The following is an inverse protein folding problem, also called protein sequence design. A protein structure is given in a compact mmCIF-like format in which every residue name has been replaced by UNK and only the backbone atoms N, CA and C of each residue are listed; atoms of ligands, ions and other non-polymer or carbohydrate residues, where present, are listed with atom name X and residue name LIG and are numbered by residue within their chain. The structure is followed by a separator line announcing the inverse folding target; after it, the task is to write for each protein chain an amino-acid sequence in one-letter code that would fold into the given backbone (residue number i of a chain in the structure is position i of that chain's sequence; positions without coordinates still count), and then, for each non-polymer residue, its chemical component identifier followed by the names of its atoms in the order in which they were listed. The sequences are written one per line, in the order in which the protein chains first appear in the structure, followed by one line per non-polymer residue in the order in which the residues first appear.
data_IF_615212625051
#
_entry.id   IF_615212625051
#
_cell.length_a   1.000
_cell.length_b   1.000
_cell.length_c   1.000
_cell.angle_alpha   90.00
_cell.angle_beta   90.00
_cell.angle_gamma   90.00
#
_symmetry.space_group_name_H-M   'P 1'
#
loop_
_entity.id
_entity.type
_entity.pdbx_description
1 polymer ?
#
# COMPACT_ATOMS: atom_id res chain seq x y z
N UNK A 1 -43.79 22.07 17.97
CA UNK A 1 -43.05 22.19 16.36
C UNK A 1 -41.85 21.40 15.86
N UNK A 2 -41.02 20.53 16.95
CA UNK A 2 -39.59 20.23 16.17
C UNK A 2 -39.62 18.19 15.83
N UNK A 3 -40.90 17.70 15.62
CA UNK A 3 -40.74 16.25 15.02
C UNK A 3 -41.51 16.19 13.58
N UNK A 4 -41.74 17.26 12.89
CA UNK A 4 -42.52 17.24 11.65
C UNK A 4 -41.15 17.70 10.79
N UNK A 5 -40.29 18.73 11.20
CA UNK A 5 -39.13 18.80 10.85
C UNK A 5 -37.71 17.74 10.22
N UNK A 6 -37.90 16.82 11.74
CA UNK A 6 -37.18 15.67 11.21
C UNK A 6 -37.21 14.61 10.35
N UNK A 7 -38.65 14.64 9.97
CA UNK A 7 -39.17 13.59 9.16
C UNK A 7 -38.66 14.11 7.66
N UNK A 8 -38.42 15.34 7.31
CA UNK A 8 -38.76 15.78 6.15
C UNK A 8 -36.86 15.83 5.33
N UNK A 9 -36.25 15.31 5.82
CA UNK A 9 -34.36 15.61 5.99
C UNK A 9 -34.18 14.31 5.92
N UNK A 10 -35.04 13.16 5.86
CA UNK A 10 -34.42 11.62 6.07
C UNK A 10 -34.21 10.65 4.47
N UNK A 11 -33.14 10.17 4.15
CA UNK A 11 -33.03 9.34 3.06
C UNK A 11 -34.60 8.70 2.59
N UNK A 12 -35.13 8.62 1.12
CA UNK A 12 -35.84 7.67 0.66
C UNK A 12 -35.72 6.39 0.23
N UNK A 13 -36.40 5.58 0.05
CA UNK A 13 -36.44 4.36 -0.58
C UNK A 13 -35.47 4.51 -1.66
N UNK A 14 -36.39 5.10 -2.58
CA UNK A 14 -35.94 5.45 -3.82
C UNK A 14 -34.29 6.33 -3.70
N UNK A 15 -34.45 7.17 -2.99
CA UNK A 15 -32.85 7.65 -2.72
C UNK A 15 -32.05 6.39 -2.56
N UNK A 16 -32.05 6.06 -1.53
CA UNK A 16 -31.03 5.16 -1.31
C UNK A 16 -31.11 4.07 -2.27
N UNK A 17 -31.58 3.09 -2.99
CA UNK A 17 -31.71 2.78 -4.60
C UNK A 17 -30.76 2.71 -5.22
N UNK A 18 -31.20 4.64 -5.76
CA UNK A 18 -30.29 5.06 -6.63
C UNK A 18 -29.16 5.28 -5.96
N UNK A 19 -28.30 5.83 -4.71
CA UNK A 19 -27.48 5.74 -4.35
C UNK A 19 -26.52 4.51 -4.69
N UNK A 20 -27.00 3.69 -4.08
CA UNK A 20 -26.29 2.50 -4.15
C UNK A 20 -25.88 1.62 -5.61
N UNK A 21 -27.33 1.60 -6.39
CA UNK A 21 -26.74 2.04 -7.86
C UNK A 21 -25.99 2.57 -8.54
N UNK A 22 -25.95 3.51 -8.31
CA UNK A 22 -24.69 4.74 -8.54
C UNK A 22 -23.19 4.19 -8.21
N UNK A 23 -23.48 3.39 -7.31
CA UNK A 23 -22.42 3.02 -6.22
C UNK A 23 -21.79 1.75 -7.06
N UNK A 24 -22.74 0.86 -7.25
CA UNK A 24 -21.81 -0.42 -7.71
C UNK A 24 -21.79 -0.51 -9.07
N UNK A 25 -22.30 0.20 -9.76
CA UNK A 25 -22.09 1.00 -11.36
C UNK A 25 -20.48 1.59 -11.84
N UNK A 26 -20.58 2.51 -11.08
CA UNK A 26 -19.17 2.97 -11.19
C UNK A 26 -18.10 2.09 -10.44
N UNK A 27 -18.19 1.28 -9.31
CA UNK A 27 -17.08 0.37 -9.30
C UNK A 27 -16.62 -0.60 -10.23
N UNK A 28 -17.72 -0.87 -10.89
CA UNK A 28 -17.69 -2.00 -11.62
C UNK A 28 -17.38 -1.67 -13.18
N UNK A 29 -18.06 -0.45 -13.49
CA UNK A 29 -17.21 0.26 -14.83
C UNK A 29 -15.60 0.69 -14.58
N UNK A 30 -15.23 0.81 -13.40
CA UNK A 30 -13.70 1.29 -12.97
C UNK A 30 -13.13 -0.04 -13.11
N UNK A 31 -13.39 -1.08 -12.44
CA UNK A 31 -12.63 -2.20 -12.10
C UNK A 31 -12.46 -2.94 -13.54
N UNK A 32 -13.84 -2.77 -14.55
CA UNK A 32 -13.71 -3.56 -15.63
C UNK A 32 -12.81 -3.26 -16.68
N UNK A 33 -11.92 -1.81 -16.19
CA UNK A 33 -11.00 -1.44 -16.99
C UNK A 33 -9.28 -2.66 -16.78
N UNK A 34 -9.76 -2.81 -15.46
CA UNK A 34 -8.29 -3.37 -15.32
C UNK A 34 -8.07 -4.67 -16.04
N UNK A 35 -7.07 -5.54 -16.57
CA UNK A 35 -6.57 -6.89 -17.02
C UNK A 35 -6.85 -7.48 -16.19
N UNK A 36 -7.54 -8.77 -15.97
CA UNK A 36 -7.83 -10.31 -15.00
C UNK A 36 -8.94 -9.39 -13.75
N UNK A 37 -9.51 -8.62 -13.91
CA UNK A 37 -10.35 -8.14 -12.65
C UNK A 37 -11.01 -8.94 -12.07
N UNK A 38 -11.55 -9.60 -12.65
CA UNK A 38 -12.33 -11.10 -12.16
C UNK A 38 -11.57 -12.18 -11.05
N UNK A 39 -10.00 -11.87 -11.05
CA UNK A 39 -9.59 -12.47 -10.35
C UNK A 39 -8.08 -11.60 -9.54
N UNK A 40 -8.42 -10.16 -9.72
CA UNK A 40 -8.08 -9.40 -9.01
C UNK A 40 -8.64 -8.62 -8.17
N UNK A 41 -9.59 -8.52 -8.23
CA UNK A 41 -10.90 -7.71 -7.43
C UNK A 41 -11.82 -8.78 -6.77
N UNK A 42 -11.91 -8.29 -5.49
CA UNK A 42 -13.39 -9.12 -4.49
C UNK A 42 -14.36 -9.04 -5.48
N UNK A 43 -15.17 -9.95 -5.32
CA UNK A 43 -16.20 -9.98 -6.18
C UNK A 43 -17.56 -9.06 -5.65
N UNK A 44 -17.92 -8.40 -5.02
CA UNK A 44 -18.65 -7.43 -4.94
C UNK A 44 -18.49 -6.56 -5.21
N UNK A 45 -17.48 -6.33 -5.80
CA UNK A 45 -16.96 -5.06 -7.29
C UNK A 45 -17.62 -4.74 -8.41
N UNK A 46 -17.18 -6.06 -8.75
CA UNK A 46 -17.79 -6.13 -10.70
C UNK A 46 -18.53 -7.79 -10.68
N UNK A 47 -19.17 -8.24 -9.65
CA UNK A 47 -20.29 -9.20 -10.25
C UNK A 47 -21.47 -8.81 -9.99
N UNK A 48 -22.54 -8.89 -10.12
CA UNK A 48 -23.93 -8.51 -9.08
C UNK A 48 -24.11 -9.78 -8.16
N UNK A 49 -25.06 -8.63 -7.40
CA UNK A 49 -25.08 -8.93 -6.23
C UNK A 49 -26.73 -8.78 -5.51
N UNK A 50 -27.25 -9.69 -4.53
CA UNK A 50 -28.56 -9.05 -3.84
C UNK A 50 -27.91 -8.47 -3.09
N UNK A 51 -28.30 -6.89 -3.44
CA UNK A 51 -28.30 -5.99 -1.65
C UNK A 51 -29.28 -5.62 -1.15
N UNK A 52 -29.46 -5.72 -0.40
CA UNK A 52 -30.35 -5.22 1.30
C UNK A 52 -30.17 -3.99 1.65
N UNK A 53 -30.59 -3.23 1.25
CA UNK A 53 -30.61 -1.72 2.15
C UNK A 53 -31.27 -1.67 3.37
N UNK A 54 -31.40 -1.16 4.67
CA UNK A 54 -31.88 -0.83 6.05
C UNK A 54 -32.00 0.59 5.89
N UNK A 55 -33.27 1.46 6.33
CA UNK A 55 -33.25 2.37 6.68
C UNK A 55 -33.66 2.26 8.47
N UNK A 56 -33.03 2.52 9.13
CA UNK A 56 -33.09 2.49 10.42
C UNK A 56 -34.77 4.08 10.84
N UNK A 57 -35.31 3.89 11.20
CA UNK A 57 -36.00 5.25 12.41
C UNK A 57 -35.15 5.75 13.20
N UNK A 58 -34.23 4.85 14.04
CA UNK A 58 -33.59 5.44 14.95
C UNK A 58 -32.43 6.08 14.95
N UNK A 59 -31.22 5.29 13.79
CA UNK A 59 -30.34 5.69 13.50
C UNK A 59 -30.03 4.93 11.90
N UNK A 60 -29.56 6.02 10.99
CA UNK A 60 -28.63 5.51 10.31
C UNK A 60 -29.23 4.41 9.00
N UNK A 61 -28.30 3.89 7.96
CA UNK A 61 -28.47 3.20 6.82
C UNK A 61 -27.29 1.92 7.28
N UNK A 62 -27.87 0.87 6.66
CA UNK A 62 -27.10 -0.33 6.22
C UNK A 62 -27.90 -1.08 4.87
N UNK A 63 -26.15 -1.06 4.01
CA UNK A 63 -26.44 -2.14 3.33
C UNK A 63 -25.09 -2.89 3.19
N UNK A 64 -26.12 -4.21 2.37
CA UNK A 64 -25.56 -5.75 3.09
C UNK A 64 -25.40 -6.36 1.32
N UNK A 65 -24.36 -7.08 1.13
CA UNK A 65 -24.25 -7.53 -0.84
C UNK A 65 -24.27 -9.12 0.15
N UNK A 66 -25.62 -9.80 -0.04
CA UNK A 66 -26.21 -11.08 0.21
C UNK A 66 -25.14 -12.16 -0.40
N UNK A 67 -25.51 -12.09 -1.38
CA UNK A 67 -24.85 -13.78 -2.53
C UNK A 67 -25.20 -12.90 -3.87
N UNK A 68 -24.74 -13.83 -4.53
CA UNK A 68 -24.54 -13.41 -6.06
C UNK A 68 -25.45 -13.62 -7.15
N UNK A 69 -26.03 -13.21 -7.40
CA UNK A 69 -27.17 -13.16 -8.51
C UNK A 69 -26.88 -12.85 -10.22
N UNK A 70 -27.78 -13.15 -10.67
CA UNK A 70 -27.54 -13.00 -12.27
C UNK A 70 -27.91 -11.44 -12.79
N UNK A 71 -28.50 -10.63 -11.81
CA UNK A 71 -28.03 -9.20 -12.17
C UNK A 71 -28.40 -8.36 -10.51
N UNK A 72 -28.47 -7.08 -10.96
CA UNK A 72 -28.47 -6.34 -9.65
C UNK A 72 -29.79 -6.06 -8.90
N UNK A 73 -29.79 -6.97 -7.80
CA UNK A 73 -31.27 -6.72 -6.95
C UNK A 73 -31.28 -5.95 -5.84
N UNK A 74 -31.71 -5.06 -5.63
CA UNK A 74 -31.33 -3.98 -4.83
C UNK A 74 -32.91 -3.63 -3.90
N UNK A 75 -32.93 -4.45 -2.87
CA UNK A 75 -34.37 -4.08 -2.37
C UNK A 75 -34.00 -3.22 -0.94
N UNK A 76 -35.17 -2.49 -0.33
CA UNK A 76 -34.59 -1.32 0.67
C UNK A 76 -35.91 -1.93 1.48
N UNK A 77 -35.71 -1.78 2.62
CA UNK A 77 -36.61 -2.01 3.86
C UNK A 77 -36.25 -0.65 5.10
N UNK A 78 -37.53 -0.43 5.36
CA UNK A 78 -37.29 0.09 7.05
C UNK A 78 -37.30 -1.04 8.12
N UNK A 79 -37.02 -0.15 9.56
CA UNK A 79 -36.87 -0.79 10.53
C UNK A 79 -36.91 0.40 12.01
N UNK A 80 -37.27 0.06 13.10
CA UNK A 80 -37.47 0.57 13.94
C UNK A 80 -36.31 0.42 15.30
N UNK A 81 -35.56 -0.83 14.69
CA UNK A 81 -34.07 -1.23 15.61
C UNK A 81 -33.25 -0.23 15.11
N UNK A 82 -31.74 -0.27 16.01
CA UNK A 82 -30.76 0.12 15.41
C UNK A 82 -30.19 -0.53 14.42
N UNK A 83 -29.39 0.28 13.28
CA UNK A 83 -28.28 -0.41 12.26
C UNK A 83 -27.29 -1.58 12.85
N UNK A 84 -26.85 -1.11 14.25
CA UNK A 84 -26.33 -2.14 15.05
C UNK A 84 -26.97 -3.25 15.27
N UNK A 85 -27.77 -3.34 14.90
CA UNK A 85 -28.27 -4.56 15.58
C UNK A 85 -28.38 -5.46 14.21
N UNK A 86 -28.17 -5.45 13.27
CA UNK A 86 -27.98 -6.50 12.00
C UNK A 86 -26.62 -7.30 12.36
N UNK A 87 -25.42 -6.81 13.62
CA UNK A 87 -24.36 -7.30 13.82
C UNK A 87 -24.70 -7.39 14.90
N UNK A 88 -25.74 -7.74 16.00
CA UNK A 88 -25.74 -7.83 17.19
C UNK A 88 -25.86 -9.28 17.96
N UNK A 89 -25.30 -9.11 19.06
CA UNK A 89 -24.85 -10.82 19.84
C UNK A 89 -25.87 -10.63 21.00
N UNK A 90 -26.52 -11.81 21.65
CA UNK A 90 -27.68 -11.70 21.87
C UNK A 90 -27.77 -10.91 23.80
N UNK A 91 -26.74 -10.84 24.32
CA UNK A 91 -26.37 -10.17 25.43
C UNK A 91 -26.55 -8.88 25.47
N UNK A 92 -27.13 -8.61 26.49
CA UNK A 92 -27.77 -7.38 26.97
C UNK A 92 -26.66 -6.46 27.76
N UNK A 93 -25.21 -6.50 27.74
CA UNK A 93 -24.49 -5.48 28.03
C UNK A 93 -24.28 -4.16 27.31
N UNK A 94 -23.40 -3.51 27.22
CA UNK A 94 -22.97 -2.16 26.78
C UNK A 94 -21.99 -2.30 25.92
N UNK A 95 -21.42 -3.49 26.06
CA UNK A 95 -19.80 -3.58 25.68
C UNK A 95 -19.42 -4.09 23.98
N UNK A 96 -19.11 -3.59 23.27
CA UNK A 96 -18.96 -4.10 21.32
C UNK A 96 -17.17 -4.46 21.66
N UNK A 97 -17.27 -5.11 20.59
CA UNK A 97 -15.81 -5.91 19.57
C UNK A 97 -14.97 -4.36 19.45
N UNK A 98 -15.50 -3.33 18.90
CA UNK A 98 -15.44 -2.00 18.27
C UNK A 98 -16.31 -1.11 18.44
N UNK A 99 -15.57 0.11 18.98
CA UNK A 99 -15.92 1.24 18.65
C UNK A 99 -15.58 2.26 17.43
N UNK A 100 -16.81 2.83 16.56
CA UNK A 100 -16.35 3.45 15.35
C UNK A 100 -16.84 4.94 15.84
N UNK A 101 -15.83 5.74 15.39
CA UNK A 101 -16.43 7.16 15.45
C UNK A 101 -15.15 8.02 13.94
N UNK A 102 -16.14 8.14 13.17
CA UNK A 102 -15.29 9.07 12.05
C UNK A 102 -15.95 7.85 10.77
N UNK A 103 -15.64 9.00 9.41
CA UNK A 103 -15.70 8.49 8.30
C UNK A 103 -15.10 7.88 7.76
N UNK A 104 -15.52 6.67 6.68
CA UNK A 104 -14.43 5.59 5.62
C UNK A 104 -13.84 4.83 6.81
N UNK A 105 -14.39 4.60 8.11
CA UNK A 105 -13.92 3.07 8.51
C UNK A 105 -14.03 1.84 7.63
N UNK A 106 -12.92 0.58 8.05
CA UNK A 106 -12.55 -0.55 7.99
C UNK A 106 -12.10 -1.71 8.65
N UNK A 107 -13.26 -2.59 8.42
CA UNK A 107 -12.60 -3.87 9.61
C UNK A 107 -12.59 -5.14 8.30
N UNK A 108 -11.57 -5.65 7.85
CA UNK A 108 -11.84 -6.53 6.92
C UNK A 108 -10.62 -8.37 7.31
N UNK A 109 -11.35 -8.63 6.14
CA UNK A 109 -10.01 -10.30 7.16
C UNK A 109 -10.36 -10.97 8.25
N UNK A 110 -10.95 -10.78 9.04
CA UNK A 110 -11.23 -10.93 10.32
C UNK A 110 -11.89 -11.96 11.10
N UNK A 111 -11.98 -12.84 12.17
CA UNK A 111 -13.69 -13.22 12.24
C UNK A 111 -13.60 -12.83 14.18
N UNK A 112 -14.58 -12.29 14.47
CA UNK A 112 -14.72 -11.92 15.39
C UNK A 112 -15.65 -12.76 16.22
N UNK A 113 -15.47 -13.62 17.05
CA UNK A 113 -16.03 -14.74 17.94
C UNK A 113 -16.09 -14.51 19.64
N UNK A 114 -17.20 -14.57 19.99
CA UNK A 114 -17.40 -14.60 20.98
C UNK A 114 -17.00 -15.94 21.71
N UNK A 115 -16.19 -15.57 23.63
CA UNK A 115 -15.64 -16.64 24.52
C UNK A 115 -15.77 -17.41 24.33
N UNK A 116 -17.26 -17.68 24.31
CA UNK A 116 -17.77 -19.68 24.88
C UNK A 116 -17.94 -19.90 23.35
N UNK A 117 -18.16 -19.32 21.80
CA UNK A 117 -17.81 -20.14 20.92
C UNK A 117 -16.51 -21.10 20.57
N UNK A 118 -15.85 -19.68 20.69
CA UNK A 118 -14.18 -19.62 20.77
C UNK A 118 -13.55 -21.06 21.57
N UNK A 119 -13.77 -21.05 22.63
CA UNK A 119 -13.83 -22.00 24.11
C UNK A 119 -14.38 -23.21 23.20
N UNK A 120 -15.27 -23.42 22.93
CA UNK A 120 -16.37 -24.57 22.42
C UNK A 120 -15.50 -25.47 21.11
N UNK A 121 -14.75 -24.54 20.15
CA UNK A 121 -14.28 -24.75 18.74
C UNK A 121 -12.89 -24.63 18.53
N UNK A 122 -12.25 -24.26 19.77
CA UNK A 122 -10.63 -23.72 19.77
C UNK A 122 -9.94 -24.44 18.70
N UNK A 123 -9.82 -26.00 18.58
CA UNK A 123 -8.98 -26.61 18.14
C UNK A 123 -9.24 -26.63 16.48
N UNK A 124 -10.77 -26.22 16.18
CA UNK A 124 -10.86 -26.31 14.78
C UNK A 124 -11.04 -25.32 14.35
N UNK A 125 -10.88 -23.83 14.85
CA UNK A 125 -10.70 -22.58 14.58
C UNK A 125 -9.00 -22.67 14.21
N UNK A 126 -8.42 -22.74 15.32
CA UNK A 126 -7.07 -22.30 15.68
C UNK A 126 -6.21 -23.24 14.05
N UNK A 127 -7.03 -24.62 13.55
CA UNK A 127 -6.28 -25.66 12.62
C UNK A 127 -7.03 -25.10 11.35
N UNK A 128 -8.11 -24.47 11.23
CA UNK A 128 -8.72 -24.22 9.88
C UNK A 128 -8.55 -22.85 9.56
N UNK A 129 -8.48 -21.85 10.70
CA UNK A 129 -8.57 -20.27 10.02
C UNK A 129 -7.56 -19.90 9.68
N UNK A 130 -7.86 -19.26 8.32
CA UNK A 130 -6.67 -18.59 7.27
C UNK A 130 -6.58 -17.26 8.11
N UNK A 131 -7.98 -16.38 8.82
CA UNK A 131 -7.68 -14.94 9.05
C UNK A 131 -7.62 -14.85 10.56
N UNK A 132 -6.95 -13.58 10.72
CA UNK A 132 -7.04 -12.95 12.06
C UNK A 132 -8.31 -13.74 13.23
N UNK A 133 -8.17 -13.96 14.11
CA UNK A 133 -9.69 -14.62 14.73
C UNK A 133 -9.54 -13.39 16.15
N UNK A 134 -9.99 -12.25 16.28
CA UNK A 134 -10.34 -11.43 17.49
C UNK A 134 -11.20 -12.28 18.34
N UNK A 135 -11.05 -12.65 19.78
CA UNK A 135 -11.98 -13.11 20.57
C UNK A 135 -12.38 -12.15 21.91
N UNK A 136 -13.66 -11.88 21.82
CA UNK A 136 -14.23 -10.84 23.08
C UNK A 136 -14.82 -12.08 24.04
N UNK A 137 -14.35 -11.67 25.65
CA UNK A 137 -15.92 -11.82 26.54
C UNK A 137 -17.02 -11.68 26.70
N UNK A 138 -18.19 -12.02 26.31
CA UNK A 138 -19.41 -11.67 26.57
C UNK A 138 -19.80 -10.28 25.69
N UNK A 139 -19.41 -9.77 23.89
CA UNK A 139 -19.84 -8.68 24.05
C UNK A 139 -21.11 -8.54 23.60
N UNK A 140 -21.68 -7.44 23.37
CA UNK A 140 -23.11 -7.04 23.17
C UNK A 140 -23.22 -7.31 21.78
N UNK A 141 -22.23 -6.38 21.20
CA UNK A 141 -22.08 -6.00 19.55
C UNK A 141 -20.73 -6.09 19.12
N UNK A 142 -20.96 -6.49 17.84
CA UNK A 142 -19.54 -6.31 17.09
C UNK A 142 -19.37 -5.06 16.41
N UNK A 143 -20.20 -4.11 16.94
CA UNK A 143 -19.58 -2.91 15.77
C UNK A 143 -20.36 -2.08 16.58
N UNK A 144 -20.37 -0.91 17.38
CA UNK A 144 -20.95 0.30 17.83
C UNK A 144 -20.46 1.31 16.97
N UNK A 145 -21.56 2.19 16.14
CA UNK A 145 -21.01 3.26 15.36
C UNK A 145 -21.80 4.63 16.03
N UNK A 146 -20.50 4.99 16.62
CA UNK A 146 -21.20 6.61 16.89
C UNK A 146 -21.17 7.84 16.20
N UNK A 147 -20.33 7.86 15.00
CA UNK A 147 -20.52 8.48 13.76
C UNK A 147 -20.13 7.81 12.98
N UNK A 148 -20.35 8.74 11.78
CA UNK A 148 -19.66 8.43 10.27
C UNK A 148 -20.03 6.57 9.81
N UNK A 149 -18.72 6.32 9.39
CA UNK A 149 -19.53 5.36 8.15
C UNK A 149 -18.30 4.17 8.65
N UNK A 150 -18.38 3.11 8.80
CA UNK A 150 -17.47 1.51 8.37
C UNK A 150 -18.16 0.48 7.53
N UNK A 151 -16.95 0.24 6.99
CA UNK A 151 -17.21 -1.10 6.02
C UNK A 151 -17.01 -2.32 6.17
N UNK A 152 -17.61 -3.28 6.34
CA UNK A 152 -17.21 -5.07 7.03
C UNK A 152 -16.96 -5.22 5.94
N UNK A 153 -15.73 -6.02 5.51
CA UNK A 153 -15.21 -6.68 4.20
C UNK A 153 -15.07 -8.29 4.05
N UNK A 154 -15.43 -9.30 3.95
CA UNK A 154 -14.78 -10.80 4.53
C UNK A 154 -14.88 -10.92 5.96
N UNK A 155 -15.41 -10.34 6.18
CA UNK A 155 -15.87 -11.00 8.34
C UNK A 155 -16.57 -12.02 8.67
N UNK A 156 -15.87 -12.90 9.24
CA UNK A 156 -16.70 -13.78 9.88
C UNK A 156 -17.33 -13.20 11.44
N UNK A 157 -18.29 -13.67 11.41
CA UNK A 157 -19.04 -13.49 12.94
C UNK A 157 -19.22 -14.80 13.60
N UNK A 158 -19.25 -15.39 14.81
CA UNK A 158 -19.11 -16.54 15.44
C UNK A 158 -19.55 -16.12 17.09
N UNK A 159 -21.12 -17.02 17.24
CA UNK A 159 -21.82 -16.76 18.61
C UNK A 159 -22.30 -17.81 18.94
N UNK A 160 -22.68 -17.44 20.26
CA UNK A 160 -23.67 -18.59 21.02
C UNK A 160 -24.65 -17.52 21.38
N UNK A 161 -25.87 -18.16 20.97
CA UNK A 161 -27.49 -17.28 21.34
C UNK A 161 -28.06 -18.49 21.70
N UNK A 162 -29.28 -18.26 22.92
CA UNK A 162 -29.94 -18.81 23.34
C UNK A 162 -30.01 -20.60 23.42
N UNK A 163 -28.53 -21.21 23.58
CA UNK A 163 -27.97 -22.32 23.44
C UNK A 163 -28.17 -22.33 22.05
N UNK A 164 -28.35 -21.94 21.02
CA UNK A 164 -27.38 -22.24 19.32
C UNK A 164 -26.66 -21.36 18.92
N UNK A 165 -25.91 -21.90 17.98
CA UNK A 165 -24.49 -21.41 18.22
C UNK A 165 -24.77 -20.72 16.63
N UNK A 166 -24.18 -19.75 16.04
CA UNK A 166 -24.96 -18.98 15.09
C UNK A 166 -23.22 -18.86 14.47
N UNK A 167 -22.92 -18.50 13.34
CA UNK A 167 -21.97 -17.94 12.08
C UNK A 167 -22.70 -17.76 11.20
N UNK A 168 -22.07 -16.19 11.06
CA UNK A 168 -22.78 -15.41 10.16
C UNK A 168 -21.20 -15.28 9.14
N UNK A 169 -21.52 -15.58 7.45
CA UNK A 169 -19.64 -14.62 7.05
C UNK A 169 -20.54 -13.46 6.43
N UNK A 170 -19.63 -12.23 6.68
CA UNK A 170 -20.04 -11.17 6.07
C UNK A 170 -19.53 -10.70 4.47
N UNK A 171 -19.56 -10.90 3.60
CA UNK A 171 -18.98 -10.27 2.46
C UNK A 171 -18.76 -8.76 2.12
N UNK A 172 -19.82 -8.55 2.22
CA UNK A 172 -19.45 -6.70 2.48
C UNK A 172 -20.92 -6.28 3.08
N UNK A 173 -20.56 -5.68 4.22
CA UNK A 173 -21.71 -4.31 4.97
C UNK A 173 -21.20 -3.69 4.94
N UNK A 174 -22.35 -2.31 4.68
CA UNK A 174 -21.89 -0.79 4.81
C UNK A 174 -22.51 -0.49 6.02
N UNK A 175 -22.34 0.33 7.40
CA UNK A 175 -22.84 0.70 7.74
C UNK A 175 -23.10 2.36 8.17
N UNK A 176 -23.50 3.19 8.04
CA UNK A 176 -23.68 4.83 7.95
C UNK A 176 -24.96 4.68 8.99
N UNK A 177 -23.70 5.79 9.71
CA UNK A 177 -24.60 6.52 10.98
C UNK A 177 -25.89 7.31 10.86
N UNK A 178 -25.41 7.97 10.09
CA UNK A 178 -26.78 9.21 9.51
C UNK A 178 -27.47 8.69 8.00
N UNK A 179 -29.10 8.90 8.52
CA UNK A 179 -29.90 8.79 7.38
C UNK A 179 -30.37 10.13 6.89
N UNK A 180 -29.73 10.88 6.61
CA UNK A 180 -29.91 12.17 6.40
C UNK A 180 -29.30 12.20 4.89
N UNK A 181 -30.47 12.60 4.46
CA UNK A 181 -30.80 12.51 3.01
C UNK A 181 -29.53 13.29 1.69
N UNK A 182 -28.50 14.42 2.28
CA UNK A 182 -27.53 14.96 1.89
C UNK A 182 -26.52 14.26 1.67
N UNK A 183 -26.20 12.76 2.16
CA UNK A 183 -25.49 12.08 2.45
C UNK A 183 -25.67 10.95 1.36
N UNK A 184 -26.15 11.01 0.42
CA UNK A 184 -27.23 9.94 -0.31
C UNK A 184 -27.31 9.98 -1.64
N UNK A 185 -26.39 11.40 -1.83
CA UNK A 185 -26.33 11.37 -3.52
C UNK A 185 -25.72 10.75 -4.49
N UNK A 186 -25.98 10.75 -5.76
CA UNK A 186 -25.26 10.13 -6.96
C UNK A 186 -23.69 10.63 -6.84
N UNK A 187 -23.08 11.42 -6.26
CA UNK A 187 -21.85 12.09 -6.28
C UNK A 187 -20.88 11.68 -5.32
N UNK A 188 -21.80 11.60 -3.97
CA UNK A 188 -21.31 11.03 -2.93
C UNK A 188 -21.02 9.88 -3.16
N UNK A 189 -22.05 8.93 -3.84
CA UNK A 189 -22.01 7.20 -3.81
C UNK A 189 -20.61 7.18 -5.00
N UNK A 190 -19.84 7.95 -5.99
CA UNK A 190 -19.45 7.74 -6.83
C UNK A 190 -18.18 7.87 -6.31
N UNK A 191 -17.98 8.97 -5.34
CA UNK A 191 -16.91 9.07 -4.36
C UNK A 191 -16.57 8.12 -2.89
N UNK A 192 -17.62 7.50 -3.03
CA UNK A 192 -17.40 6.34 -2.36
C UNK A 192 -16.88 5.17 -2.58
N UNK A 193 -17.02 4.95 -4.12
CA UNK A 193 -16.40 3.78 -5.08
C UNK A 193 -15.23 4.01 -5.41
N UNK A 194 -14.87 5.34 -5.58
CA UNK A 194 -13.50 5.55 -6.27
C UNK A 194 -12.67 5.64 -5.14
N UNK A 195 -13.27 6.17 -3.62
CA UNK A 195 -12.35 5.51 -2.94
C UNK A 195 -12.04 4.30 -2.34
N UNK A 196 -13.18 2.65 -2.65
CA UNK A 196 -13.15 1.87 -2.37
C UNK A 196 -12.48 0.85 -3.25
N UNK A 197 -11.94 1.47 -4.78
CA UNK A 197 -11.19 0.98 -5.73
C UNK A 197 -9.65 1.48 -5.37
N UNK A 198 -9.64 2.83 -4.84
CA UNK A 198 -8.18 3.27 -4.87
C UNK A 198 -7.75 2.30 -3.80
N UNK A 199 -8.56 2.27 -2.32
CA UNK A 199 -7.75 1.30 -1.02
C UNK A 199 -7.53 0.04 -1.72
N UNK A 200 -8.27 -0.17 -2.34
CA UNK A 200 -8.11 -2.14 -2.33
C UNK A 200 -7.12 -2.26 -3.64
N UNK A 201 -6.65 -1.01 -4.41
CA UNK A 201 -5.55 -1.10 -5.21
C UNK A 201 -4.20 -0.47 -4.47
N UNK A 202 -3.99 0.10 -3.22
CA UNK A 202 -3.15 0.72 -2.62
C UNK A 202 -2.70 -0.66 -1.37
N UNK A 203 -3.97 -1.29 -1.40
CA UNK A 203 -3.50 -2.32 -0.94
C UNK A 203 -3.13 -4.01 -1.56
N UNK A 204 -3.10 -4.17 -2.98
CA UNK A 204 -2.54 -5.14 -3.90
C UNK A 204 -1.19 -4.34 -4.34
N UNK A 205 -0.46 -3.46 -3.73
CA UNK A 205 0.63 -2.85 -4.34
C UNK A 205 1.58 -2.99 -3.25
N UNK A 206 2.36 -4.60 -3.90
CA UNK A 206 3.31 -5.29 -2.70
C UNK A 206 3.84 -3.88 -1.76
N UNK A 207 2.84 -4.20 -0.44
CA UNK A 207 4.21 -3.46 0.37
C UNK A 207 5.22 -4.85 0.59
N UNK A 208 6.42 -4.50 0.42
CA UNK A 208 7.30 -5.07 0.88
C UNK A 208 7.31 -5.39 1.88
N UNK A 209 7.14 -6.33 2.65
CA UNK A 209 6.73 -6.79 4.15
C UNK A 209 7.84 -5.95 4.98
N UNK A 210 8.18 -5.29 5.98
CA UNK A 210 8.82 -4.55 6.79
C UNK A 210 10.44 -5.81 6.92
N UNK A 211 9.80 -7.04 7.63
CA UNK A 211 10.44 -7.92 7.46
C UNK A 211 11.53 -8.67 6.41
N UNK A 212 10.72 -8.54 5.21
CA UNK A 212 11.82 -8.85 4.12
C UNK A 212 12.89 -7.63 3.71
N UNK A 213 12.25 -6.32 3.94
CA UNK A 213 13.44 -4.76 3.84
C UNK A 213 14.32 -5.03 4.73
N UNK A 214 13.70 -5.77 6.31
CA UNK A 214 15.32 -5.89 7.52
C UNK A 214 15.71 -6.73 7.08
N UNK A 215 15.04 -8.12 6.16
CA UNK A 215 16.30 -9.28 5.76
C UNK A 215 17.07 -8.48 4.45
N UNK A 216 16.43 -7.97 3.84
CA UNK A 216 17.19 -7.72 2.51
C UNK A 216 18.14 -6.30 2.80
N UNK A 217 18.26 -5.62 3.65
CA UNK A 217 19.27 -4.71 4.19
C UNK A 217 20.31 -5.48 5.30
N UNK A 218 19.56 -6.80 5.71
CA UNK A 218 21.38 -7.57 6.51
C UNK A 218 22.05 -8.50 5.65
N UNK A 219 21.16 -8.87 4.68
CA UNK A 219 21.64 -9.55 3.36
C UNK A 219 22.47 -8.58 2.96
N UNK A 220 22.52 -7.38 2.24
CA UNK A 220 23.66 -6.48 1.84
C UNK A 220 24.35 -6.28 2.52
N UNK A 221 24.38 -5.77 3.77
CA UNK A 221 25.02 -5.38 4.44
C UNK A 221 26.36 -6.36 4.83
N UNK A 222 25.99 -7.73 4.96
CA UNK A 222 26.53 -8.86 4.78
C UNK A 222 27.40 -8.58 3.25
N UNK A 223 26.79 -8.58 2.37
CA UNK A 223 27.15 -8.69 0.81
C UNK A 223 28.24 -7.17 0.55
N UNK A 224 28.21 -6.43 1.06
CA UNK A 224 29.49 -5.46 0.90
C UNK A 224 30.38 -5.30 1.78
N UNK A 225 30.52 -6.04 2.29
CA UNK A 225 31.97 -6.90 3.51
C UNK A 225 32.59 -8.05 3.12
N UNK A 226 31.79 -9.02 2.72
CA UNK A 226 32.54 -9.85 2.54
C UNK A 226 33.32 -10.15 1.18
N UNK A 227 34.23 -11.06 0.80
CA UNK A 227 35.16 -10.82 -0.15
C UNK A 227 34.18 -11.38 -1.53
N UNK A 228 33.31 -10.05 -1.95
CA UNK A 228 32.11 -10.66 -3.09
C UNK A 228 32.65 -9.77 -4.31
N UNK A 229 32.18 -10.79 -4.91
CA UNK A 229 32.27 -9.96 -6.48
C UNK A 229 31.57 -8.84 -6.92
N UNK A 230 31.48 -8.17 -8.08
CA UNK A 230 30.51 -6.87 -8.09
C UNK A 230 29.67 -7.20 -8.99
N UNK A 231 29.61 -8.49 -9.51
CA UNK A 231 28.47 -8.98 -10.28
C UNK A 231 27.24 -9.82 -9.37
N UNK A 232 28.21 -9.84 -8.25
CA UNK A 232 26.94 -10.26 -6.93
C UNK A 232 26.12 -9.76 -6.45
N UNK A 233 27.06 -8.00 -6.19
CA UNK A 233 26.15 -7.01 -5.96
C UNK A 233 24.92 -6.05 -6.83
N UNK A 234 25.73 -6.69 -8.30
CA UNK A 234 24.51 -6.22 -9.44
C UNK A 234 23.13 -6.88 -9.18
N UNK A 235 23.67 -8.02 -8.99
CA UNK A 235 22.45 -9.17 -8.92
C UNK A 235 21.46 -9.00 -8.01
N UNK A 236 22.20 -9.15 -6.64
CA UNK A 236 21.07 -8.47 -5.52
C UNK A 236 20.18 -7.17 -5.59
N UNK A 237 20.99 -6.09 -6.15
CA UNK A 237 20.49 -4.98 -6.54
C UNK A 237 19.22 -4.85 -7.68
N UNK A 238 19.81 -5.83 -8.73
CA UNK A 238 18.17 -6.21 -9.45
C UNK A 238 17.13 -6.46 -9.13
N UNK A 239 17.57 -7.30 -8.13
CA UNK A 239 16.49 -8.23 -7.32
C UNK A 239 15.82 -7.19 -5.88
N UNK A 240 16.83 -6.33 -5.60
CA UNK A 240 16.17 -5.22 -4.60
C UNK A 240 16.37 -3.68 -5.10
N UNK A 241 15.67 -2.87 -6.14
CA UNK A 241 16.54 -1.76 -6.36
C UNK A 241 16.39 -0.65 -5.63
N UNK A 242 14.75 -0.82 -4.75
CA UNK A 242 14.58 0.37 -3.79
C UNK A 242 15.93 0.43 -2.71
N UNK A 243 17.43 -0.05 -3.00
CA UNK A 243 18.84 0.85 -2.10
C UNK A 243 19.09 1.76 -3.18
N UNK A 244 18.82 1.73 -3.96
CA UNK A 244 19.40 2.98 -5.51
C UNK A 244 18.59 4.00 -5.46
N UNK A 245 16.87 3.34 -5.31
CA UNK A 245 16.00 4.76 -5.27
C UNK A 245 14.93 4.07 -4.99
N UNK A 246 14.33 4.37 -3.40
CA UNK A 246 13.34 3.69 -2.97
C UNK A 246 11.96 4.15 -3.59
N UNK A 247 11.61 5.51 -3.99
CA UNK A 247 10.72 5.86 -4.82
C UNK A 247 10.51 5.29 -6.67
N UNK A 248 11.18 4.35 -6.88
CA UNK A 248 11.26 4.32 -8.42
C UNK A 248 9.74 4.06 -8.80
N UNK A 249 9.64 4.06 -9.98
CA UNK A 249 8.35 3.56 -10.62
C UNK A 249 8.21 2.49 -11.54
N UNK A 250 9.78 2.58 -12.54
CA UNK A 250 10.20 1.58 -13.50
C UNK A 250 11.84 1.33 -13.01
N UNK A 251 12.26 0.55 -13.34
CA UNK A 251 13.54 0.27 -13.93
C UNK A 251 14.04 -0.72 -15.11
N UNK A 252 15.30 -0.44 -15.27
CA UNK A 252 15.80 -1.48 -16.49
C UNK A 252 17.28 -1.83 -16.19
N UNK A 253 17.79 -3.30 -16.15
CA UNK A 253 19.06 -3.63 -16.00
C UNK A 253 19.96 -3.84 -16.96
N UNK A 254 21.03 -3.52 -16.93
CA UNK A 254 21.43 -3.33 -17.96
C UNK A 254 21.29 -3.11 -19.45
N UNK A 255 20.44 -2.10 -19.42
CA UNK A 255 19.74 -1.08 -20.50
C UNK A 255 20.90 -1.38 -21.82
N UNK A 256 20.64 -1.16 -22.86
CA UNK A 256 21.63 -0.76 -24.34
C UNK A 256 21.18 0.77 -24.52
N UNK A 257 22.15 1.74 -24.08
CA UNK A 257 21.65 3.12 -24.64
C UNK A 257 22.64 3.35 -25.89
N UNK A 258 23.51 2.85 -26.91
CA UNK A 258 24.10 2.91 -27.97
C UNK A 258 24.69 0.98 -27.57
N UNK A 259 25.11 0.76 -28.63
CA UNK A 259 26.20 -0.22 -29.12
C UNK A 259 27.68 -0.96 -28.23
N UNK A 260 27.92 0.36 -27.56
CA UNK A 260 29.12 0.64 -26.94
C UNK A 260 28.51 1.22 -25.06
N UNK A 261 27.60 1.65 -25.02
CA UNK A 261 26.80 2.33 -23.67
C UNK A 261 26.05 1.43 -22.86
N UNK A 262 26.08 0.84 -22.17
CA UNK A 262 25.48 -0.38 -21.02
C UNK A 262 25.65 0.15 -19.58
N UNK A 263 24.58 1.37 -19.18
CA UNK A 263 24.34 1.61 -17.64
C UNK A 263 24.16 0.50 -16.81
N UNK A 264 24.25 0.39 -15.64
CA UNK A 264 24.27 -1.19 -14.79
C UNK A 264 22.37 -0.85 -14.77
N UNK A 265 21.48 0.38 -14.38
CA UNK A 265 20.70 0.87 -14.55
C UNK A 265 19.74 1.96 -15.22
N UNK A 266 18.67 1.64 -15.60
CA UNK A 266 18.28 3.15 -15.84
C UNK A 266 16.75 2.85 -14.69
N UNK A 267 16.71 4.12 -14.32
CA UNK A 267 15.51 3.91 -13.35
C UNK A 267 14.78 5.58 -13.64
N UNK A 268 13.63 4.73 -13.21
CA UNK A 268 12.49 6.19 -13.89
C UNK A 268 11.41 6.54 -12.32
N UNK A 269 11.67 7.75 -12.03
CA UNK A 269 10.47 8.33 -10.45
C UNK A 269 9.48 8.10 -10.97
N UNK A 270 8.42 8.42 -9.85
CA UNK A 270 7.12 8.55 -10.24
C UNK A 270 7.11 10.51 -10.23
N UNK A 271 7.85 10.96 -10.08
CA UNK A 271 7.74 12.11 -11.04
C UNK A 271 8.41 12.14 -12.16
N UNK A 272 8.94 11.07 -12.61
CA UNK A 272 9.02 11.40 -14.19
C UNK A 272 10.16 11.95 -14.18
N UNK A 273 11.35 11.88 -13.53
CA UNK A 273 13.14 11.84 -13.71
C UNK A 273 13.37 10.41 -14.14
N UNK A 274 14.56 10.69 -14.98
CA UNK A 274 15.32 8.85 -15.05
C UNK A 274 16.67 9.27 -14.54
N UNK A 275 17.34 8.48 -13.66
CA UNK A 275 17.87 8.15 -13.01
C UNK A 275 19.22 6.66 -13.90
N UNK A 276 19.99 7.12 -13.89
CA UNK A 276 21.28 6.29 -14.71
C UNK A 276 22.24 6.05 -13.42
N UNK A 277 22.04 4.91 -13.60
CA UNK A 277 22.96 4.39 -12.48
C UNK A 277 24.24 3.28 -12.79
N UNK A 278 25.35 3.89 -12.48
CA UNK A 278 26.65 3.05 -12.52
C UNK A 278 27.32 2.20 -11.11
N UNK A 279 27.19 0.85 -11.29
CA UNK A 279 27.90 0.41 -9.85
C UNK A 279 29.20 0.36 -9.97
N UNK A 280 30.10 0.28 -8.99
CA UNK A 280 31.70 -0.22 -9.13
C UNK A 280 31.87 -0.80 -7.61
N UNK A 281 32.69 -2.14 -7.59
CA UNK A 281 33.21 -2.86 -6.93
C UNK A 281 33.30 -1.61 -5.78
N UNK A 282 32.74 -2.39 -4.33
CA UNK A 282 32.60 -1.83 -3.32
C UNK A 282 34.42 -1.76 -2.46
N UNK A 283 35.44 -2.36 -3.21
CA UNK A 283 36.77 -2.52 -2.70
C UNK A 283 37.38 -1.41 -3.98
N UNK A 284 37.14 -0.25 -4.73
CA UNK A 284 37.52 0.39 -5.27
C UNK A 284 37.94 1.69 -3.93
N UNK A 285 39.19 2.28 -4.77
CA UNK A 285 39.36 3.39 -4.04
C UNK A 285 38.91 5.08 -4.08
N UNK A 286 38.32 5.79 -3.47
CA UNK A 286 38.01 7.00 -4.31
C UNK A 286 39.22 7.78 -4.42
N UNK A 287 40.19 8.16 -3.24
CA UNK A 287 41.02 8.97 -3.32
C UNK A 287 42.39 8.15 -3.28
N UNK A 288 43.55 9.35 -3.40
CA UNK A 288 44.87 9.04 -3.24
C UNK A 288 45.26 9.56 -2.29
N UNK A 289 45.85 8.76 -1.02
CA UNK A 289 47.23 9.49 -0.12
C UNK A 289 48.00 10.69 -0.83
N UNK A 290 47.72 11.74 0.05
CA UNK A 290 48.42 12.77 -0.53
C UNK A 290 47.61 14.29 0.04
N UNK A 291 48.14 15.45 -0.65
CA UNK A 291 47.68 16.89 -0.28
C UNK A 291 46.77 17.04 -1.16
N UNK A 292 45.52 17.38 -0.29
CA UNK A 292 43.98 17.73 -0.84
C UNK A 292 43.41 16.55 -1.61
N UNK A 293 43.72 15.36 -0.74
CA UNK A 293 42.73 13.98 -1.27
C UNK A 293 42.77 13.83 -2.62
N UNK A 294 43.75 14.00 -3.90
CA UNK A 294 43.50 14.07 -5.31
C UNK A 294 42.82 12.76 -5.31
N UNK A 295 41.65 12.87 -6.60
CA UNK A 295 40.75 11.63 -6.87
C UNK A 295 41.73 10.17 -7.69
N UNK A 296 41.53 8.99 -7.27
CA UNK A 296 42.20 7.87 -7.59
C UNK A 296 41.83 7.75 -8.73
N UNK A 297 42.58 6.74 -9.75
CA UNK A 297 42.44 6.35 -11.24
C UNK A 297 40.54 6.13 -11.19
N UNK A 298 40.25 4.97 -9.91
CA UNK A 298 38.96 4.04 -10.33
C UNK A 298 38.20 5.07 -10.00
N UNK A 299 38.42 5.90 -9.26
CA UNK A 299 36.87 7.23 -9.22
C UNK A 299 37.10 8.11 -10.31
N UNK A 300 37.80 8.41 -10.98
CA UNK A 300 38.40 9.20 -12.49
C UNK A 300 37.63 8.15 -13.52
N UNK A 301 37.64 7.02 -13.54
CA UNK A 301 37.28 5.98 -14.77
C UNK A 301 35.51 5.85 -14.41
N UNK A 302 35.22 5.73 -13.53
CA UNK A 302 33.77 5.90 -13.06
C UNK A 302 33.09 6.96 -13.41
N UNK A 303 33.93 8.02 -13.19
CA UNK A 303 33.17 9.57 -13.40
C UNK A 303 32.84 9.26 -14.79
N UNK A 304 33.87 9.28 -15.60
CA UNK A 304 34.07 9.18 -17.05
C UNK A 304 33.06 8.25 -17.62
N UNK A 305 32.56 7.44 -16.86
CA UNK A 305 31.74 6.52 -17.56
C UNK A 305 30.48 6.82 -17.21
N UNK A 306 29.88 7.74 -16.41
CA UNK A 306 29.04 8.04 -15.80
C UNK A 306 28.68 9.78 -16.55
N UNK A 307 29.31 10.12 -16.74
CA UNK A 307 29.30 11.52 -17.99
C UNK A 307 29.24 11.20 -19.44
N UNK A 308 29.87 9.85 -19.39
CA UNK A 308 29.58 9.30 -21.55
C UNK A 308 28.22 9.06 -20.98
N UNK A 309 27.12 8.20 -20.49
CA UNK A 309 25.80 8.12 -20.51
C UNK A 309 25.47 9.47 -20.55
N UNK A 310 25.41 10.58 -19.36
CA UNK A 310 24.43 11.63 -19.31
C UNK A 310 25.21 12.34 -20.50
N UNK A 311 26.09 12.21 -21.12
CA UNK A 311 26.17 13.12 -22.36
C UNK A 311 25.45 12.31 -23.88
N UNK A 312 25.57 10.92 -23.83
CA UNK A 312 25.03 10.55 -24.81
C UNK A 312 23.31 11.20 -24.81
N UNK A 313 23.02 10.42 -23.40
CA UNK A 313 21.12 11.12 -23.16
C UNK A 313 20.95 11.93 -23.70
N UNK A 314 21.84 13.14 -23.45
CA UNK A 314 21.27 14.49 -23.99
C UNK A 314 21.62 14.45 -25.51
N UNK A 315 22.49 14.51 -25.71
CA UNK A 315 22.64 14.41 -27.32
C UNK A 315 21.69 13.62 -27.94
N UNK A 316 21.14 12.68 -27.68
CA UNK A 316 20.28 11.67 -28.27
C UNK A 316 18.98 11.62 -27.69
N UNK A 317 18.63 12.64 -27.10
CA UNK A 317 16.84 12.35 -26.62
C UNK A 317 15.65 12.16 -27.17
N UNK A 318 15.63 12.68 -28.64
CA UNK A 318 14.65 12.31 -29.54
C UNK A 318 14.67 11.04 -30.04
N UNK A 319 15.89 10.72 -30.12
CA UNK A 319 15.85 8.92 -30.48
C UNK A 319 15.43 8.29 -29.12
N UNK A 320 15.85 8.40 -27.97
CA UNK A 320 15.80 7.93 -26.68
C UNK A 320 14.25 7.93 -26.11
N UNK A 321 13.43 8.58 -26.53
CA UNK A 321 11.17 8.67 -26.82
C UNK A 321 11.35 7.76 -27.03
N UNK A 322 11.81 6.78 -28.07
CA UNK A 322 10.75 5.78 -28.33
C UNK A 322 10.88 4.98 -27.54
N UNK A 323 11.95 4.55 -26.61
CA UNK A 323 12.64 3.57 -25.46
C UNK A 323 11.97 4.05 -24.16
N UNK A 324 12.10 5.26 -24.07
CA UNK A 324 11.84 6.33 -22.46
C UNK A 324 10.72 7.34 -22.76
N UNK A 325 9.19 6.86 -23.33
CA UNK A 325 8.46 7.80 -23.42
C UNK A 325 8.22 9.02 -22.11
N UNK A 326 8.68 10.21 -22.30
CA UNK A 326 8.65 11.20 -21.67
C UNK A 326 10.07 11.36 -20.80
N UNK A 327 10.83 11.00 -21.60
CA UNK A 327 12.59 11.40 -21.15
C UNK A 327 13.30 12.71 -21.87
N UNK A 328 13.45 13.75 -20.51
CA UNK A 328 13.84 15.36 -21.02
C UNK A 328 15.14 15.43 -20.29
N UNK A 329 15.89 16.28 -21.11
CA UNK A 329 17.61 16.17 -20.91
C UNK A 329 17.65 17.20 -19.18
N UNK A 330 16.58 17.64 -18.86
CA UNK A 330 16.90 18.37 -17.65
C UNK A 330 16.43 17.14 -16.53
N UNK A 331 15.14 16.30 -16.87
CA UNK A 331 14.68 15.47 -15.93
C UNK A 331 16.35 14.04 -15.93
N UNK A 332 17.20 14.12 -16.26
CA UNK A 332 18.37 12.67 -16.34
C UNK A 332 19.35 13.22 -15.47
N UNK A 333 19.44 12.06 -14.73
CA UNK A 333 20.06 12.30 -13.26
C UNK A 333 21.06 10.86 -13.00
N UNK A 334 22.39 11.29 -12.99
CA UNK A 334 22.94 9.89 -12.54
C UNK A 334 23.22 9.79 -11.65
N UNK A 335 23.67 8.73 -10.95
CA UNK A 335 23.64 7.80 -9.62
C UNK A 335 25.14 6.90 -9.40
N UNK A 336 26.26 7.28 -9.20
CA UNK A 336 27.31 6.69 -9.27
C UNK A 336 27.42 5.71 -7.99
N UNK A 337 27.63 4.31 -8.11
CA UNK A 337 27.36 3.96 -6.56
C UNK A 337 29.01 3.12 -6.68
N UNK A 338 30.02 3.68 -5.37
CA UNK A 338 31.30 3.52 -5.96
C UNK A 338 31.92 3.00 -4.04
N UNK A 339 32.69 1.96 -3.73
CA UNK A 339 33.61 1.86 -3.06
C UNK A 339 32.59 1.35 -1.38
N UNK A 340 33.52 2.14 -0.01
CA UNK A 340 32.87 2.14 1.11
C UNK A 340 32.96 3.25 1.82
N UNK A 341 32.55 4.05 2.31
CA UNK A 341 32.33 5.39 3.10
C UNK A 341 33.54 4.86 4.53
N UNK A 342 33.50 3.58 5.08
CA UNK A 342 34.47 3.68 5.91
C UNK A 342 35.68 2.80 5.94
N UNK A 343 35.86 3.07 4.74
CA UNK A 343 37.60 2.92 3.86
C UNK A 343 38.28 4.55 3.80
N UNK A 344 37.08 5.77 4.20
CA UNK A 344 37.67 7.04 3.92
C UNK A 344 37.95 7.24 5.14
N UNK A 345 38.99 8.17 5.23
CA UNK A 345 39.63 9.07 6.31
C UNK A 345 38.61 10.25 6.28
N UNK A 346 37.99 10.79 7.46
CA UNK A 346 37.37 12.30 7.42
C UNK A 346 37.50 13.36 6.80
N UNK A 347 38.98 13.34 6.44
CA UNK A 347 39.30 14.15 5.09
C UNK A 347 39.24 14.22 4.02
N UNK A 348 39.01 12.71 4.01
CA UNK A 348 38.58 12.41 1.84
C UNK A 348 36.90 12.24 2.21
N UNK A 349 36.69 12.07 3.34
CA UNK A 349 34.85 11.97 3.51
C UNK A 349 34.52 13.44 3.17
N UNK A 350 35.10 14.06 3.49
CA UNK A 350 34.71 15.78 3.50
C UNK A 350 35.00 15.90 2.15
N UNK A 351 36.54 15.48 1.37
CA UNK A 351 36.37 15.72 0.05
C UNK A 351 35.07 15.49 -0.81
N UNK A 352 34.66 14.08 -0.34
CA UNK A 352 33.62 14.07 -1.49
C UNK A 352 32.25 14.43 -0.92
N UNK A 353 31.73 15.07 0.27
CA UNK A 353 30.55 15.79 0.14
C UNK A 353 31.38 17.11 -0.92
N UNK A 354 32.28 17.77 -0.66
CA UNK A 354 32.59 18.87 -1.90
C UNK A 354 32.40 18.47 -3.12
N UNK A 355 32.33 17.55 -3.68
CA UNK A 355 33.01 16.91 -5.10
C UNK A 355 31.23 16.61 -4.85
N UNK A 356 30.51 15.97 -4.19
CA UNK A 356 28.82 16.15 -4.50
C UNK A 356 28.36 16.84 -4.68
N UNK A 357 29.25 18.21 -4.22
CA UNK A 357 28.44 20.10 -4.18
C UNK A 357 28.84 20.36 -5.61
N UNK A 358 30.24 20.19 -5.99
CA UNK A 358 30.50 20.46 -7.25
C UNK A 358 29.55 20.06 -8.56
N UNK A 359 29.36 18.46 -8.06
CA UNK A 359 28.78 18.20 -9.38
C UNK A 359 26.63 18.32 -9.35
N UNK A 360 26.87 18.50 -10.81
CA UNK A 360 25.03 19.01 -11.34
C UNK A 360 24.39 17.88 -11.62
N UNK A 361 25.03 17.17 -12.67
CA UNK A 361 23.81 15.63 -13.24
C UNK A 361 23.86 14.78 -12.17
N UNK A 362 24.65 14.38 -11.37
CA UNK A 362 24.84 13.12 -10.94
C UNK A 362 25.42 13.36 -9.88
N UNK A 363 25.34 12.29 -8.46
CA UNK A 363 25.89 12.25 -7.30
C UNK A 363 26.66 10.23 -6.95
N UNK A 364 27.70 10.82 -6.40
CA UNK A 364 28.18 10.00 -5.99
C UNK A 364 27.94 9.29 -4.47
N UNK A 365 27.71 7.89 -4.46
CA UNK A 365 27.44 7.30 -3.27
C UNK A 365 28.43 6.17 -2.87
N UNK A 366 28.73 5.72 -1.86
CA UNK A 366 29.53 4.57 -1.24
C UNK A 366 28.20 3.58 -0.67
N UNK A 367 28.57 2.11 -1.01
CA UNK A 367 27.73 1.19 -0.67
C UNK A 367 27.13 1.11 0.62
N UNK A 368 27.98 1.09 2.26
CA UNK A 368 26.98 1.57 2.97
C UNK A 368 26.57 2.77 3.36
N UNK A 369 26.65 3.75 2.46
CA UNK A 369 25.47 4.91 2.55
C UNK A 369 24.17 4.45 1.87
N UNK A 370 24.12 3.61 1.12
CA UNK A 370 22.89 3.06 0.52
C UNK A 370 21.99 2.62 1.49
N UNK A 371 22.99 1.54 2.29
CA UNK A 371 22.51 0.61 3.31
C UNK A 371 22.10 1.79 4.42
N UNK A 372 22.53 2.63 5.19
CA UNK A 372 22.54 3.75 5.98
C UNK A 372 20.92 4.49 5.69
N UNK A 373 20.68 4.58 4.34
CA UNK A 373 19.87 5.36 3.67
C UNK A 373 18.70 4.45 4.03
N UNK A 374 18.67 3.37 3.45
CA UNK A 374 17.10 2.33 4.10
C UNK A 374 17.17 2.25 5.37
N UNK A 375 18.04 1.89 6.19
CA UNK A 375 17.74 1.78 7.67
C UNK A 375 17.51 3.06 8.41
N UNK A 376 17.60 4.08 7.92
CA UNK A 376 16.93 5.67 8.21
C UNK A 376 15.31 5.83 7.81
N UNK A 377 15.34 5.53 6.78
CA UNK A 377 13.75 4.72 6.15
C UNK A 377 13.01 3.90 6.94
N UNK A 378 13.82 3.26 7.26
CA UNK A 378 13.03 2.12 8.07
C UNK A 378 13.18 2.43 9.73
N UNK A 379 13.83 2.81 10.20
CA UNK A 379 13.72 3.26 11.49
C UNK A 379 12.38 5.08 11.64
N UNK A 380 12.78 5.47 10.22
CA UNK A 380 11.34 6.67 10.52
C UNK A 380 9.97 5.66 10.39
N UNK A 381 9.97 4.19 9.69
CA UNK A 381 8.79 3.86 9.98
C UNK A 381 8.90 3.71 11.22
N UNK A 382 9.32 3.44 12.44
CA UNK A 382 9.25 3.12 13.64
C UNK A 382 9.56 1.80 13.66
N UNK A 383 10.53 1.21 13.10
CA UNK A 383 10.68 0.11 12.91
C UNK A 383 12.15 -0.12 13.87
N UNK A 384 12.25 -0.58 15.34
CA UNK A 384 13.17 -0.69 16.25
C UNK A 384 13.84 -1.84 15.84
N UNK A 385 14.96 -1.95 15.37
CA UNK A 385 16.26 -3.28 15.49
C UNK A 385 16.11 -3.19 16.86
N UNK A 386 16.11 -4.74 17.30
CA UNK A 386 16.36 -5.09 18.57
C UNK A 386 16.63 -6.61 18.11
N UNK A 387 17.61 -7.56 18.73
CA UNK A 387 18.57 -8.82 18.56
C UNK A 387 17.51 -9.73 18.45
N UNK A 388 16.06 -9.74 18.55
CA UNK A 388 14.95 -10.91 18.39
C UNK A 388 13.84 -9.92 17.95
N UNK A 389 13.52 -10.40 16.80
CA UNK A 389 12.02 -9.71 16.36
C UNK A 389 12.15 -10.78 14.89
#
# INVERSE_FOLDING_TARGET
MNKTLKCMNRVTQGQLKEFVLSFVKHMRETVSRYPNFEHTFPTYMWSPHRIVCTISKKNGVAIEFVERCKDWEISVRKTDKHIEEYIKTPLNNNIAFFEINGEFNRIENVNLVTGDFYNAFKDIIDCICKSTTIVMEKPSLFVRLNAGSVKLVNVGIAYVKDKQRTVKNIRFLWLISTSVKEYFTKEMAIQHAELEIRRYLDGLIPRIPITALVQALQKFEKLIYEDTDESDIQEFLKLHPFFLLIGYESYEFKPKLSENLIPDFVMKTSTGEYVIVELESPKKNLFTSGKFTPEHMDLKNARAQIEGYLNYIKNNIEHLRWKYPDIKAEKVHGLLVIGLSNNLTPEERDRLKQLNAELKNYEIRTYDELARGLKRFLDNLGVKYGPFG
#
